data_IF_533106372028
#
_entry.id   IF_533106372028
#
_cell.length_a   1.000
_cell.length_b   1.000
_cell.length_c   1.000
_cell.angle_alpha   90.00
_cell.angle_beta   90.00
_cell.angle_gamma   90.00
#
_symmetry.space_group_name_H-M   'P 1'
#
loop_
_entity.id
_entity.type
_entity.pdbx_description
1 polymer ?
#
# COMPACT_ATOMS: atom_id res chain seq x y z
N UNK A 1 -7.19 8.52 43.26
CA UNK A 1 -6.90 7.43 42.79
C UNK A 1 -7.36 6.75 41.36
N UNK A 2 -8.43 7.17 41.13
CA UNK A 2 -9.63 6.58 39.86
C UNK A 2 -9.43 8.07 39.11
N UNK A 3 -8.90 9.05 38.94
CA UNK A 3 -8.53 9.80 37.85
C UNK A 3 -7.86 9.56 36.84
N UNK A 4 -6.63 8.88 37.69
CA UNK A 4 -5.38 8.84 36.53
C UNK A 4 -5.98 7.60 34.87
N UNK A 5 -6.33 6.57 35.19
CA UNK A 5 -6.79 5.06 34.25
C UNK A 5 -7.81 6.25 33.52
N UNK A 6 -8.62 6.77 33.67
CA UNK A 6 -9.76 7.46 32.55
C UNK A 6 -8.98 8.37 31.80
N UNK A 7 -7.67 9.16 32.05
CA UNK A 7 -6.97 10.12 31.16
C UNK A 7 -5.92 8.95 30.00
N UNK A 8 -5.53 7.62 30.63
CA UNK A 8 -5.07 7.13 29.90
C UNK A 8 -5.64 6.20 28.95
N UNK A 9 -6.53 6.23 29.44
CA UNK A 9 -7.50 5.56 28.11
C UNK A 9 -8.17 6.75 26.44
N UNK A 10 -8.27 7.95 27.57
CA UNK A 10 -8.45 8.93 26.16
C UNK A 10 -7.58 9.05 25.02
N UNK A 11 -6.31 9.41 25.71
CA UNK A 11 -4.84 9.46 24.66
C UNK A 11 -5.00 8.10 23.64
N UNK A 12 -5.41 7.21 24.10
CA UNK A 12 -4.88 6.08 23.25
C UNK A 12 -6.07 6.03 22.26
N UNK A 13 -7.46 6.25 22.67
CA UNK A 13 -8.87 6.50 21.51
C UNK A 13 -8.17 8.03 20.31
N UNK A 14 -7.28 9.45 21.23
CA UNK A 14 -7.24 10.18 20.22
C UNK A 14 -6.07 9.65 19.03
N UNK A 15 -4.99 8.89 19.24
CA UNK A 15 -4.29 8.38 18.52
C UNK A 15 -4.73 7.39 17.32
N UNK A 16 -5.59 6.84 18.02
CA UNK A 16 -5.93 5.66 17.09
C UNK A 16 -7.32 6.24 15.54
N UNK A 17 -7.30 7.65 16.93
CA UNK A 17 -8.71 7.81 15.52
C UNK A 17 -8.33 8.49 14.78
N UNK A 18 -7.26 9.20 14.94
CA UNK A 18 -5.69 9.88 13.99
C UNK A 18 -5.23 8.98 12.67
N UNK A 19 -5.38 8.00 12.91
CA UNK A 19 -4.36 6.88 12.65
C UNK A 19 -6.03 5.99 11.68
N UNK A 20 -6.99 6.45 11.78
CA UNK A 20 -7.79 5.56 11.49
C UNK A 20 -8.21 6.88 10.14
N UNK A 21 -8.77 7.98 10.36
CA UNK A 21 -8.99 9.11 9.64
C UNK A 21 -7.65 9.29 8.60
N UNK A 22 -6.60 9.25 8.47
CA UNK A 22 -5.41 8.85 7.81
C UNK A 22 -5.23 7.73 6.77
N UNK A 23 -5.19 6.52 7.86
CA UNK A 23 -6.13 5.47 6.74
C UNK A 23 -7.05 5.74 6.25
N UNK A 24 -8.43 6.24 6.75
CA UNK A 24 -9.72 6.31 5.71
C UNK A 24 -9.40 7.38 4.62
N UNK A 25 -8.63 8.77 4.63
CA UNK A 25 -8.59 9.37 3.72
C UNK A 25 -7.42 9.06 2.78
N UNK A 26 -6.43 8.29 3.25
CA UNK A 26 -5.62 7.81 2.41
C UNK A 26 -6.27 6.17 1.52
N UNK A 27 -7.29 5.71 2.02
CA UNK A 27 -8.18 4.79 1.51
C UNK A 27 -8.88 5.85 -0.01
N UNK A 28 -9.60 6.80 0.10
CA UNK A 28 -10.30 7.90 -0.61
C UNK A 28 -9.43 8.12 -1.35
N UNK A 29 -8.43 8.59 -1.20
CA UNK A 29 -7.15 9.00 -2.50
C UNK A 29 -7.20 8.54 -2.97
N UNK A 30 -6.79 6.81 -2.80
CA UNK A 30 -6.52 5.80 -3.53
C UNK A 30 -7.56 5.46 -4.25
N UNK A 31 -8.86 5.48 -3.71
CA UNK A 31 -9.78 5.08 -4.83
C UNK A 31 -10.34 6.16 -6.23
N UNK A 32 -9.40 7.52 -5.82
CA UNK A 32 -9.82 8.39 -7.00
C UNK A 32 -8.29 8.10 -7.97
N UNK A 33 -6.93 7.95 -7.13
CA UNK A 33 -6.00 7.40 -8.08
C UNK A 33 -6.44 6.44 -9.17
N UNK A 34 -6.76 4.96 -8.76
CA UNK A 34 -7.40 3.88 -9.24
C UNK A 34 -8.35 4.24 -10.60
N UNK A 35 -9.40 5.13 -10.50
CA UNK A 35 -10.27 5.07 -11.38
C UNK A 35 -9.26 6.52 -12.27
N UNK A 36 -8.66 7.04 -11.88
CA UNK A 36 -7.89 8.27 -12.98
C UNK A 36 -6.32 7.64 -13.77
N UNK A 37 -6.35 6.05 -12.89
CA UNK A 37 -5.41 5.67 -14.03
C UNK A 37 -5.44 4.58 -15.23
N UNK A 38 -6.96 4.91 -15.63
CA UNK A 38 -7.28 4.13 -16.26
C UNK A 38 -8.41 4.91 -17.78
N UNK A 39 -8.24 6.04 -17.58
CA UNK A 39 -8.91 7.05 -18.46
C UNK A 39 -8.07 7.81 -19.57
N UNK A 40 -7.36 7.17 -20.28
CA UNK A 40 -6.39 7.94 -21.38
C UNK A 40 -5.05 7.64 -21.06
N UNK A 41 -4.44 6.39 -22.00
CA UNK A 41 -3.08 5.97 -22.55
C UNK A 41 -3.34 6.23 -24.01
N UNK A 42 -2.28 7.59 -23.77
CA UNK A 42 -1.64 7.69 -25.52
C UNK A 42 -0.63 6.58 -25.29
N UNK A 43 -0.18 6.46 -26.56
CA UNK A 43 1.52 5.33 -26.50
C UNK A 43 2.39 6.11 -25.62
N UNK A 44 2.34 5.95 -24.30
CA UNK A 44 3.24 6.21 -23.57
C UNK A 44 4.08 5.76 -22.02
N UNK A 45 5.09 5.40 -22.17
CA UNK A 45 5.74 4.74 -21.38
C UNK A 45 5.01 4.55 -19.85
N UNK A 46 5.03 3.29 -19.80
CA UNK A 46 4.59 2.52 -18.52
C UNK A 46 5.34 3.20 -17.08
N UNK A 47 4.43 4.08 -17.04
CA UNK A 47 3.96 4.69 -15.33
C UNK A 47 4.17 3.67 -14.44
N UNK A 48 3.56 2.57 -14.16
CA UNK A 48 3.79 1.73 -13.24
C UNK A 48 5.13 1.04 -12.80
N UNK A 49 5.50 0.89 -11.57
CA UNK A 49 6.45 0.24 -11.07
C UNK A 49 6.02 -1.20 -11.34
N UNK A 50 6.72 -2.14 -11.82
CA UNK A 50 6.83 -3.25 -11.85
C UNK A 50 6.98 -4.11 -10.95
N UNK A 51 5.97 -5.21 -10.04
CA UNK A 51 6.24 -5.84 -8.84
C UNK A 51 5.87 -7.14 -9.43
N UNK A 52 6.49 -8.27 -8.78
CA UNK A 52 6.03 -9.42 -8.73
C UNK A 52 5.85 -10.48 -7.65
N UNK A 53 4.61 -11.22 -7.17
CA UNK A 53 4.57 -12.13 -6.33
C UNK A 53 6.22 -12.94 -6.19
N UNK A 54 6.37 -13.20 -4.90
CA UNK A 54 7.31 -14.41 -4.75
C UNK A 54 6.08 -15.05 -4.39
N UNK A 55 5.78 -16.18 -4.36
CA UNK A 55 4.52 -17.41 -4.13
C UNK A 55 4.70 -18.73 -4.60
N UNK A 56 5.43 -19.78 -3.96
CA UNK A 56 5.11 -20.94 -5.31
C UNK A 56 3.79 -21.43 -5.71
N UNK A 57 2.89 -21.39 -5.27
CA UNK A 57 1.76 -21.62 -4.98
C UNK A 57 0.90 -20.45 -6.49
N UNK A 58 1.24 -19.38 -6.38
CA UNK A 58 0.75 -18.19 -7.41
C UNK A 58 1.49 -18.14 -8.24
N UNK A 59 1.19 -17.56 -9.59
CA UNK A 59 1.80 -17.26 -10.91
C UNK A 59 1.30 -15.75 -10.82
N UNK A 60 2.28 -14.77 -11.16
CA UNK A 60 2.53 -13.10 -11.77
C UNK A 60 1.04 -13.50 -12.46
N UNK A 61 0.92 -14.19 -13.67
CA UNK A 61 -0.91 -13.66 -14.26
C UNK A 61 -1.93 -14.09 -13.68
N UNK A 62 -2.07 -15.09 -12.33
CA UNK A 62 -3.11 -15.48 -11.82
C UNK A 62 -3.68 -14.61 -10.87
N UNK A 63 -2.41 -13.83 -9.94
CA UNK A 63 -2.62 -13.22 -9.17
C UNK A 63 -2.91 -11.59 -10.18
N UNK A 64 -2.75 -11.28 -11.07
CA UNK A 64 -2.61 -10.43 -12.01
C UNK A 64 -4.45 -10.02 -12.11
N UNK A 65 -5.05 -11.34 -12.55
CA UNK A 65 -6.29 -11.56 -12.95
C UNK A 65 -7.49 -12.01 -11.41
N UNK A 66 -6.81 -12.18 -11.01
CA UNK A 66 -7.44 -11.88 -9.18
C UNK A 66 -7.46 -9.99 -8.86
N UNK A 67 -6.58 -9.43 -9.04
CA UNK A 67 -6.38 -8.24 -8.96
C UNK A 67 -7.10 -7.35 -9.59
N UNK A 68 -7.73 -7.95 -11.12
CA UNK A 68 -8.16 -7.06 -12.08
C UNK A 68 -9.51 -7.44 -11.98
N UNK A 69 -10.05 -8.44 -10.82
CA UNK A 69 -11.48 -8.79 -10.98
C UNK A 69 -11.66 -7.89 -10.03
N UNK A 70 -10.60 -7.87 -8.67
CA UNK A 70 -10.96 -6.69 -7.52
C UNK A 70 -11.01 -5.50 -7.59
N UNK A 71 -10.44 -5.09 -8.93
CA UNK A 71 -10.76 -3.39 -8.97
C UNK A 71 -11.77 -3.14 -9.76
N UNK A 72 -12.07 -4.30 -11.05
CA UNK A 72 -13.28 -4.03 -11.95
C UNK A 72 -14.53 -3.34 -10.82
N UNK A 73 -15.46 -2.86 -11.33
CA UNK A 73 -16.22 -2.22 -10.87
C UNK A 73 -17.39 -3.37 -10.71
N UNK A 74 -17.82 -3.49 -8.98
CA UNK A 74 -18.81 -4.44 -8.59
C UNK A 74 -19.98 -4.50 -9.48
N UNK A 75 -19.97 -5.86 -10.47
CA UNK A 75 -21.48 -6.33 -10.63
C UNK A 75 -22.65 -7.57 -9.73
N UNK A 76 -21.51 -8.32 -8.73
CA UNK A 76 -21.89 -9.27 -8.41
C UNK A 76 -22.78 -8.83 -7.02
N UNK A 77 -21.87 -8.13 -5.90
CA UNK A 77 -22.57 -7.89 -4.62
C UNK A 77 -24.09 -7.05 -5.08
N UNK A 78 -25.08 -7.11 -4.78
CA UNK A 78 -25.84 -6.11 -5.01
C UNK A 78 -26.54 -5.66 -3.41
N UNK A 79 -26.81 -4.47 -3.28
CA UNK A 79 -27.35 -3.84 -2.02
C UNK A 79 -28.32 -4.67 -1.53
N UNK A 80 -28.04 -4.77 -0.22
CA UNK A 80 -29.01 -5.51 0.92
C UNK A 80 -28.11 -5.90 2.18
N UNK A 81 -29.07 -6.66 2.60
CA UNK A 81 -28.53 -7.44 4.05
C UNK A 81 -27.66 -8.88 3.39
N UNK A 82 -26.64 -9.25 4.00
CA UNK A 82 -26.00 -10.34 3.38
C UNK A 82 -25.14 -11.26 3.99
N UNK A 83 -25.66 -12.93 4.49
CA UNK A 83 -24.45 -13.33 5.36
C UNK A 83 -22.96 -13.19 4.73
N UNK A 84 -21.55 -13.61 5.37
CA UNK A 84 -20.17 -13.85 4.84
C UNK A 84 -20.69 -15.03 3.87
N UNK A 85 -21.23 -16.10 4.58
CA UNK A 85 -20.75 -17.50 3.39
C UNK A 85 -21.78 -16.68 1.84
N UNK A 86 -22.60 -15.93 2.32
CA UNK A 86 -23.48 -15.30 0.72
C UNK A 86 -22.58 -14.95 0.13
N UNK A 87 -21.73 -13.52 0.56
CA UNK A 87 -20.71 -12.95 -0.12
C UNK A 87 -19.80 -13.73 -0.51
N UNK A 88 -19.14 -14.49 -0.09
CA UNK A 88 -18.06 -15.53 -0.62
C UNK A 88 -18.39 -16.49 -1.48
N UNK A 89 -20.24 -17.06 -1.37
CA UNK A 89 -20.52 -17.38 -2.63
C UNK A 89 -20.59 -16.77 -4.10
N UNK A 90 -21.28 -15.06 -3.64
CA UNK A 90 -21.30 -14.49 -5.08
C UNK A 90 -20.15 -13.99 -5.74
N UNK A 91 -19.26 -13.97 -4.79
CA UNK A 91 -17.59 -13.84 -5.30
C UNK A 91 -17.03 -14.69 -5.83
N UNK A 92 -17.29 -15.97 -5.38
CA UNK A 92 -16.77 -17.01 -6.33
C UNK A 92 -16.97 -17.34 -7.64
N UNK A 93 -18.32 -16.15 -8.51
CA UNK A 93 -19.13 -16.44 -9.72
C UNK A 93 -17.46 -15.53 -9.97
N UNK A 94 -16.85 -14.81 -9.74
CA UNK A 94 -15.66 -13.47 -10.67
C UNK A 94 -14.33 -14.06 -10.09
N UNK A 95 -14.09 -14.14 -9.20
CA UNK A 95 -12.81 -14.54 -8.15
C UNK A 95 -12.77 -15.92 -7.28
N UNK A 96 -12.08 -16.79 -7.30
CA UNK A 96 -12.00 -17.74 -6.29
C UNK A 96 -11.66 -17.30 -4.71
N UNK A 97 -12.53 -17.10 -3.54
CA UNK A 97 -12.76 -16.91 -2.99
C UNK A 97 -13.14 -17.84 -1.50
N UNK A 98 -12.32 -17.99 -0.37
CA UNK A 98 -12.88 -18.52 0.76
C UNK A 98 -12.68 -17.73 2.37
N UNK A 99 -13.03 -18.74 2.68
CA UNK A 99 -13.17 -18.02 4.72
C UNK A 99 -11.89 -19.24 5.38
N UNK A 100 -11.27 -17.86 5.90
CA UNK A 100 -10.26 -19.23 6.96
C UNK A 100 -11.10 -19.14 8.10
N UNK A 101 -12.64 -20.02 8.22
CA UNK A 101 -13.36 -20.30 9.25
C UNK A 101 -12.71 -20.29 10.88
N UNK A 102 -11.31 -21.06 10.90
CA UNK A 102 -10.69 -21.04 12.12
C UNK A 102 -10.31 -19.88 12.41
N UNK A 103 -9.74 -18.52 11.93
CA UNK A 103 -9.35 -17.14 11.81
C UNK A 103 -9.83 -16.65 12.52
N UNK A 104 -11.29 -16.86 11.37
CA UNK A 104 -12.26 -15.89 12.13
C UNK A 104 -13.88 -16.21 13.38
N UNK A 105 -13.09 -17.44 13.55
CA UNK A 105 -13.82 -18.10 14.91
C UNK A 105 -13.46 -17.42 15.88
N UNK A 106 -12.17 -17.59 15.96
CA UNK A 106 -10.96 -16.95 17.33
C UNK A 106 -11.22 -15.25 17.61
N UNK A 107 -11.92 -14.78 16.56
CA UNK A 107 -12.30 -13.40 17.00
C UNK A 107 -13.45 -13.11 17.31
N UNK A 108 -14.61 -14.23 17.34
CA UNK A 108 -15.95 -14.55 17.64
C UNK A 108 -17.06 -14.25 16.32
N UNK A 109 -16.25 -14.18 15.39
CA UNK A 109 -17.21 -13.75 14.03
C UNK A 109 -17.38 -15.51 13.65
N UNK A 110 -18.97 -15.12 12.89
CA UNK A 110 -19.00 -16.41 12.22
C UNK A 110 -19.47 -16.19 10.87
N UNK A 111 -19.78 -16.98 9.77
CA UNK A 111 -20.03 -17.19 8.62
C UNK A 111 -21.21 -17.16 8.29
N UNK A 112 -22.44 -16.62 9.24
CA UNK A 112 -23.60 -16.16 9.37
C UNK A 112 -23.31 -14.89 9.86
N UNK A 113 -22.26 -14.00 10.16
CA UNK A 113 -22.28 -12.95 10.40
C UNK A 113 -23.03 -11.82 9.24
N UNK A 114 -23.89 -11.32 9.48
CA UNK A 114 -24.82 -10.22 8.57
C UNK A 114 -23.82 -9.10 8.58
N UNK A 115 -23.59 -8.63 6.71
CA UNK A 115 -22.83 -7.48 6.54
C UNK A 115 -24.03 -6.53 5.81
N UNK A 116 -24.54 -5.27 5.35
CA UNK A 116 -24.89 -4.67 4.78
C UNK A 116 -24.29 -4.14 3.74
N UNK A 117 -24.81 -4.31 2.46
CA UNK A 117 -23.89 -3.46 1.50
C UNK A 117 -25.07 -2.30 0.99
N UNK A 118 -24.74 -1.23 0.53
CA UNK A 118 -25.37 -0.25 0.41
C UNK A 118 -25.96 -0.14 -1.24
N UNK A 119 -26.51 1.50 -1.60
CA UNK A 119 -26.55 1.39 -3.19
C UNK A 119 -25.17 1.94 -3.73
N UNK A 120 -24.47 2.72 -2.60
CA UNK A 120 -23.57 3.13 -2.55
C UNK A 120 -21.82 2.56 -3.56
N UNK A 121 -21.74 0.96 -3.26
CA UNK A 121 -20.95 -0.09 -3.77
C UNK A 121 -21.84 -0.24 -4.76
N UNK A 122 -22.85 0.31 -5.48
CA UNK A 122 -23.27 0.24 -6.93
C UNK A 122 -21.54 0.89 -7.92
N UNK A 123 -21.10 -0.29 -8.85
CA UNK A 123 -20.33 0.56 -9.60
C UNK A 123 -18.37 1.09 -8.95
N UNK A 124 -18.51 0.76 -7.01
CA UNK A 124 -17.16 0.54 -6.65
C UNK A 124 -16.33 -0.44 -6.95
N UNK A 125 -15.18 -0.72 -6.77
CA UNK A 125 -14.09 -1.68 -7.43
C UNK A 125 -14.83 -3.08 -5.48
N UNK A 126 -14.82 -4.24 -6.25
CA UNK A 126 -14.68 -5.32 -5.35
C UNK A 126 -14.00 -5.33 -4.86
N UNK A 127 -12.70 -5.15 -4.43
CA UNK A 127 -11.88 -4.35 -3.10
C UNK A 127 -12.43 -3.43 -2.09
N UNK A 128 -12.87 -2.17 -3.20
CA UNK A 128 -13.47 -1.30 -2.27
C UNK A 128 -14.16 -1.58 -1.04
N UNK A 129 -15.24 -2.20 -1.85
CA UNK A 129 -16.54 -3.09 -0.76
C UNK A 129 -15.97 -3.70 -0.01
N UNK A 130 -14.95 -4.57 0.00
CA UNK A 130 -14.45 -5.96 1.02
C UNK A 130 -13.58 -5.33 1.94
N UNK A 131 -12.87 -3.51 1.64
CA UNK A 131 -12.14 -3.25 2.72
C UNK A 131 -13.23 -2.14 3.57
N UNK A 132 -14.31 -1.62 3.16
CA UNK A 132 -15.66 -1.11 3.71
C UNK A 132 -16.06 -2.37 4.82
N UNK A 133 -16.53 -3.44 4.22
CA UNK A 133 -17.21 -4.76 4.78
C UNK A 133 -16.69 -5.44 5.94
N UNK A 134 -15.26 -5.14 6.05
CA UNK A 134 -14.08 -6.00 6.69
C UNK A 134 -13.76 -5.14 7.66
N UNK A 135 -13.26 -3.63 7.21
CA UNK A 135 -12.56 -2.84 7.99
C UNK A 135 -13.09 -2.41 9.59
N UNK A 136 -14.09 -3.16 10.37
CA UNK A 136 -14.40 -2.86 11.62
C UNK A 136 -13.20 -3.82 12.36
N UNK A 137 -12.07 -3.35 12.46
CA UNK A 137 -10.78 -4.01 12.97
C UNK A 137 -10.74 -5.12 12.77
N UNK A 138 -11.28 -6.42 13.05
CA UNK A 138 -11.11 -7.69 13.21
C UNK A 138 -10.87 -8.52 12.10
N UNK A 139 -11.60 -8.18 10.62
CA UNK A 139 -11.83 -9.07 9.62
C UNK A 139 -10.39 -8.26 8.61
N UNK A 140 -10.38 -9.29 7.37
CA UNK A 140 -9.60 -8.41 6.32
C UNK A 140 -9.75 -9.49 4.90
N UNK A 141 -8.90 -8.92 4.11
CA UNK A 141 -8.95 -10.28 2.81
C UNK A 141 -7.56 -10.24 3.37
N UNK A 142 -7.12 -11.55 2.16
CA UNK A 142 -5.55 -12.19 1.68
C UNK A 142 -5.48 -12.32 0.67
N UNK A 143 -4.75 -12.09 -0.40
CA UNK A 143 -4.47 -12.48 -1.87
C UNK A 143 -3.91 -13.57 -1.92
N UNK A 144 -3.53 -14.69 -1.75
CA UNK A 144 -2.53 -15.89 -1.87
C UNK A 144 -3.24 -17.55 -2.09
N UNK A 145 -2.60 -18.07 -2.25
CA UNK A 145 -2.67 -19.57 -3.19
C UNK A 145 -3.70 -19.19 -4.50
N UNK A 146 -3.56 -18.35 -5.20
CA UNK A 146 -4.35 -17.99 -6.22
C UNK A 146 -6.03 -17.73 -5.95
N UNK A 147 -6.02 -17.15 -4.72
CA UNK A 147 -7.82 -16.85 -4.61
C UNK A 147 -7.17 -16.13 -3.24
N UNK A 148 -8.89 -15.09 -2.87
CA UNK A 148 -9.28 -14.21 -1.94
C UNK A 148 -9.62 -15.22 -0.58
N UNK A 149 -8.93 -14.97 0.57
CA UNK A 149 -9.11 -15.42 2.09
C UNK A 149 -9.36 -14.35 2.57
N UNK A 150 -10.80 -14.26 3.25
CA UNK A 150 -11.31 -13.79 4.25
C UNK A 150 -10.99 -14.13 5.26
N UNK A 151 -10.45 -13.85 6.55
CA UNK A 151 -9.75 -13.91 7.56
C UNK A 151 -9.27 -12.98 8.63
N UNK A 152 -9.14 -13.44 9.82
CA UNK A 152 -8.84 -12.46 10.62
C UNK A 152 -7.93 -11.18 10.72
N UNK A 153 -7.68 -10.47 10.69
CA UNK A 153 -6.53 -9.45 11.11
C UNK A 153 -5.64 -10.00 11.64
N UNK A 154 -5.29 -10.47 12.48
CA UNK A 154 -4.21 -11.65 13.69
C UNK A 154 -3.84 -12.20 12.38
N UNK A 155 -4.29 -13.24 11.64
CA UNK A 155 -4.22 -14.53 10.72
C UNK A 155 -3.44 -14.02 9.94
N UNK A 156 -3.25 -12.61 9.14
CA UNK A 156 -2.52 -12.08 8.35
C UNK A 156 -1.76 -11.60 8.75
N UNK A 157 -1.55 -10.98 10.02
CA UNK A 157 -0.28 -10.43 10.46
C UNK A 157 0.97 -11.15 10.98
N UNK A 158 -0.01 -12.62 11.58
CA UNK A 158 1.11 -14.05 11.52
C UNK A 158 2.09 -14.04 10.10
N UNK A 159 3.32 -14.77 10.71
CA UNK A 159 4.74 -15.25 9.72
C UNK A 159 3.95 -15.94 8.23
N UNK A 160 2.63 -16.53 8.94
CA UNK A 160 2.24 -17.57 7.88
C UNK A 160 0.93 -16.82 6.82
N UNK A 161 0.30 -15.85 7.22
CA UNK A 161 -0.72 -14.71 7.16
C UNK A 161 0.15 -13.77 6.15
N UNK A 162 1.32 -13.36 6.15
CA UNK A 162 2.29 -12.87 5.03
C UNK A 162 2.79 -13.08 3.82
N UNK A 163 2.64 -12.32 2.52
CA UNK A 163 2.88 -12.36 1.00
C UNK A 163 3.85 -11.56 0.90
N UNK A 164 5.33 -12.30 0.20
CA UNK A 164 6.11 -11.68 -0.09
C UNK A 164 6.01 -10.93 -1.54
N UNK A 165 6.81 -9.84 -2.35
CA UNK A 165 6.50 -9.01 -3.00
C UNK A 165 7.84 -8.81 -3.52
N UNK A 166 8.44 -8.51 -4.95
CA UNK A 166 9.06 -7.98 -4.99
C UNK A 166 8.88 -7.00 -6.16
N UNK A 167 9.68 -5.21 -5.60
CA UNK A 167 9.18 -4.34 -6.22
C UNK A 167 10.38 -3.65 -7.26
N UNK A 168 10.22 -3.36 -8.44
CA UNK A 168 11.00 -2.52 -9.14
C UNK A 168 11.73 -1.28 -8.95
N UNK A 169 12.36 -1.12 -8.17
CA UNK A 169 11.96 0.56 -8.02
C UNK A 169 13.40 1.51 -8.86
N UNK A 170 14.04 0.69 -9.38
CA UNK A 170 14.63 1.19 -10.28
C UNK A 170 14.77 2.46 -10.95
N UNK A 171 13.73 2.48 -11.57
CA UNK A 171 12.98 3.80 -12.47
C UNK A 171 13.07 5.34 -11.18
N UNK A 172 12.49 4.35 -9.77
CA UNK A 172 13.33 5.87 -8.61
C UNK A 172 14.42 6.17 -8.23
N UNK A 173 15.23 5.75 -8.17
CA UNK A 173 16.52 5.54 -7.83
C UNK A 173 17.78 6.26 -8.49
N UNK A 174 17.46 5.60 -10.00
CA UNK A 174 18.55 6.35 -10.76
C UNK A 174 18.40 7.63 -11.36
N UNK A 175 17.46 8.27 -10.72
CA UNK A 175 17.03 9.39 -10.65
C UNK A 175 17.56 10.40 -9.83
N UNK A 176 18.27 9.90 -8.59
CA UNK A 176 18.54 10.88 -7.50
C UNK A 176 20.09 10.23 -7.83
N UNK A 177 20.82 9.48 -8.63
CA UNK A 177 22.02 9.46 -8.80
C UNK A 177 22.81 10.51 -9.93
N UNK A 178 21.83 11.28 -10.54
CA UNK A 178 21.97 12.00 -11.51
C UNK A 178 22.34 13.29 -10.91
N UNK A 179 22.23 13.49 -9.82
CA UNK A 179 22.27 14.68 -8.96
C UNK A 179 23.92 14.87 -8.50
N UNK A 180 25.01 15.63 -8.67
CA UNK A 180 25.92 15.59 -8.35
C UNK A 180 26.35 16.13 -6.60
N UNK A 181 26.41 15.07 -6.44
CA UNK A 181 26.28 14.55 -4.75
C UNK A 181 27.98 15.48 -4.44
N UNK A 182 27.93 16.10 -3.35
CA UNK A 182 29.39 16.99 -2.94
C UNK A 182 29.97 15.28 -2.18
N UNK A 183 31.16 15.40 -2.51
CA UNK A 183 32.22 13.75 -2.03
C UNK A 183 32.69 14.19 -0.78
N UNK A 184 31.59 15.63 -0.23
CA UNK A 184 32.41 15.68 0.81
C UNK A 184 31.24 15.26 2.39
N UNK A 185 29.61 14.68 1.57
CA UNK A 185 28.99 14.29 2.46
C UNK A 185 29.44 12.82 3.07
N UNK A 186 29.71 12.73 3.91
CA UNK A 186 30.01 11.69 4.68
C UNK A 186 29.17 10.25 4.26
N UNK A 187 27.91 10.42 4.44
CA UNK A 187 26.63 9.13 3.97
C UNK A 187 26.13 9.63 2.42
N UNK A 188 26.90 8.08 1.69
CA UNK A 188 26.25 8.48 0.27
C UNK A 188 24.82 7.68 0.60
N UNK A 189 23.44 8.57 0.54
CA UNK A 189 22.58 8.59 1.16
C UNK A 189 21.87 7.29 -0.57
N UNK A 190 22.55 6.03 -0.25
CA UNK A 190 22.24 5.01 -1.43
C UNK A 190 20.24 5.36 -1.82
N UNK A 191 19.60 5.56 -3.10
CA UNK A 191 18.52 6.60 -3.21
C UNK A 191 16.93 5.44 -3.16
N UNK A 192 17.59 4.23 -2.63
CA UNK A 192 16.68 2.81 -2.47
C UNK A 192 16.38 3.55 -0.78
N UNK A 193 17.59 3.87 0.03
CA UNK A 193 17.05 4.15 1.29
C UNK A 193 16.27 5.40 1.72
N UNK A 194 15.79 6.86 0.70
CA UNK A 194 14.64 7.08 0.68
C UNK A 194 13.89 6.59 0.28
N UNK A 195 14.12 5.90 -0.32
CA UNK A 195 12.13 4.93 -1.17
C UNK A 195 11.80 3.94 0.10
N UNK A 196 12.34 3.44 0.70
CA UNK A 196 12.43 2.52 2.13
C UNK A 196 11.73 3.66 3.47
N UNK A 197 12.62 4.90 3.46
CA UNK A 197 12.45 5.72 4.89
C UNK A 197 10.79 6.29 4.40
N UNK A 198 10.55 6.84 3.34
CA UNK A 198 9.22 6.97 2.52
C UNK A 198 8.05 6.03 2.68
N UNK A 199 8.66 4.98 2.33
CA UNK A 199 7.33 3.56 3.31
C UNK A 199 7.27 3.42 4.42
N UNK A 200 8.15 3.37 5.32
CA UNK A 200 8.43 2.98 6.38
C UNK A 200 7.43 4.26 7.37
N UNK A 201 7.49 5.83 6.61
CA UNK A 201 7.05 6.93 7.37
C UNK A 201 5.35 7.44 6.77
N UNK A 202 5.16 6.77 6.17
CA UNK A 202 4.01 6.69 5.42
C UNK A 202 2.62 5.93 4.53
N UNK A 203 2.95 4.65 5.59
CA UNK A 203 2.20 2.83 5.51
C UNK A 203 2.27 2.89 6.54
N UNK A 204 1.27 2.63 7.67
CA UNK A 204 1.67 1.84 8.75
C UNK A 204 2.66 2.16 9.45
N UNK A 205 2.96 3.21 10.10
CA UNK A 205 4.73 3.39 10.59
C UNK A 205 4.73 2.66 11.72
N UNK A 206 4.17 1.72 12.09
CA UNK A 206 3.95 1.36 13.51
C UNK A 206 4.21 -0.23 12.82
N UNK A 207 3.94 -0.67 12.11
CA UNK A 207 3.97 -1.92 11.70
C UNK A 207 4.61 -2.68 10.94
N UNK A 208 5.80 -2.01 10.96
CA UNK A 208 7.56 -2.39 10.35
C UNK A 208 7.87 -2.97 11.40
N UNK A 209 9.06 -3.79 10.99
CA UNK A 209 10.07 -4.53 11.89
C UNK A 209 10.92 -3.83 12.85
N UNK A 210 11.03 -2.60 12.49
CA UNK A 210 11.91 -1.72 13.28
C UNK A 210 11.76 -1.25 13.99
N UNK A 211 10.11 -1.03 14.12
CA UNK A 211 8.93 -0.65 15.21
C UNK A 211 8.24 -1.66 16.01
N UNK A 212 8.87 -3.26 15.87
CA UNK A 212 8.36 -4.09 16.52
C UNK A 212 6.99 -4.70 15.62
N UNK A 213 6.71 -4.32 14.80
CA UNK A 213 5.77 -4.83 13.53
C UNK A 213 5.83 -6.04 12.92
N UNK A 214 4.96 -6.75 12.60
CA UNK A 214 5.19 -7.88 11.39
C UNK A 214 5.99 -7.49 10.47
N UNK A 215 5.58 -6.58 9.73
CA UNK A 215 6.19 -6.10 8.34
C UNK A 215 7.64 -6.45 7.77
N UNK A 216 7.94 -6.86 6.98
CA UNK A 216 9.26 -6.19 6.59
C UNK A 216 9.74 -5.43 5.27
N UNK A 217 10.86 -5.15 5.33
CA UNK A 217 11.20 -4.81 3.88
C UNK A 217 12.46 -4.60 3.81
N UNK A 218 13.41 -5.00 3.04
CA UNK A 218 14.57 -5.56 2.81
C UNK A 218 15.23 -4.85 1.14
N UNK A 219 15.82 -3.83 0.92
CA UNK A 219 16.43 -3.09 -0.33
C UNK A 219 17.46 -4.58 -0.70
N UNK A 220 17.64 -4.74 -1.89
CA UNK A 220 18.24 -5.44 -2.75
C UNK A 220 18.82 -5.42 -4.21
N UNK A 221 20.49 -4.80 -4.19
CA UNK A 221 20.61 -4.83 -5.25
C UNK A 221 21.38 -5.69 -6.27
N UNK A 222 20.96 -5.94 -8.17
CA UNK A 222 21.54 -6.67 -8.61
C UNK A 222 21.36 -5.95 -9.83
N UNK A 223 22.99 -6.02 -9.75
CA UNK A 223 23.91 -4.87 -10.77
C UNK A 223 23.38 -3.42 -10.46
N UNK A 224 22.74 -3.38 -11.94
CA UNK A 224 22.01 -1.41 -11.75
C UNK A 224 20.36 -2.09 -11.89
N UNK A 225 20.07 -2.91 -10.95
CA UNK A 225 18.66 -3.02 -10.59
C UNK A 225 18.46 -2.87 -9.36
N UNK A 226 17.66 -1.79 -8.60
CA UNK A 226 17.04 -1.85 -7.70
C UNK A 226 15.97 -1.78 -7.20
N UNK A 227 15.70 -3.28 -6.47
CA UNK A 227 14.90 -3.66 -5.70
C UNK A 227 14.43 -3.55 -4.04
N UNK A 228 13.24 -4.23 -4.31
CA UNK A 228 12.99 -4.11 -2.95
C UNK A 228 12.10 -5.25 -2.59
N UNK A 229 12.43 -5.99 -1.92
CA UNK A 229 11.86 -7.43 -1.12
C UNK A 229 10.77 -6.90 0.40
N UNK A 230 9.31 -7.23 -0.17
CA UNK A 230 8.75 -6.66 1.06
C UNK A 230 7.47 -8.17 1.55
N UNK A 231 7.76 -8.38 2.83
CA UNK A 231 6.73 -9.14 3.34
C UNK A 231 5.92 -8.60 3.88
N UNK A 232 4.71 -8.15 3.79
CA UNK A 232 3.40 -8.02 4.16
C UNK A 232 2.06 -8.28 3.77
N UNK A 233 0.92 -8.00 4.62
CA UNK A 233 -0.61 -8.54 4.12
C UNK A 233 -0.79 -7.98 2.57
N UNK A 234 -1.93 -7.89 1.88
CA UNK A 234 -2.19 -8.02 0.71
C UNK A 234 -2.56 -6.11 0.58
N UNK A 235 -3.23 -5.95 1.81
CA UNK A 235 -3.77 -4.14 1.57
C UNK A 235 -2.66 -3.53 1.97
N UNK A 236 -1.25 -4.01 2.37
CA UNK A 236 -0.58 -2.92 2.76
C UNK A 236 0.94 -3.12 1.39
N UNK A 237 0.34 -4.52 0.68
CA UNK A 237 0.66 -4.08 -0.60
C UNK A 237 0.65 -3.53 -1.77
N UNK A 238 -1.23 -2.99 -1.69
CA UNK A 238 -1.56 -2.32 -2.21
C UNK A 238 -1.46 -0.94 -2.26
N UNK A 239 -1.01 -0.76 -1.21
CA UNK A 239 -0.75 0.54 -0.37
C UNK A 239 0.33 1.39 -0.95
N UNK A 240 1.86 0.16 -1.20
CA UNK A 240 2.98 0.34 -1.44
C UNK A 240 2.87 0.45 -2.97
N UNK A 241 1.99 -0.27 -3.66
CA UNK A 241 2.06 -0.23 -5.05
C UNK A 241 1.70 0.96 -5.42
N UNK A 242 0.22 1.43 -4.83
CA UNK A 242 -0.62 3.23 -5.15
C UNK A 242 0.73 3.75 -5.10
N UNK A 243 1.85 3.84 -3.72
CA UNK A 243 2.68 5.12 -3.26
C UNK A 243 3.77 5.18 -4.35
N UNK A 244 4.64 4.01 -4.77
CA UNK A 244 5.64 4.11 -5.61
C UNK A 244 4.76 4.74 -7.22
N UNK A 245 3.93 3.80 -7.28
CA UNK A 245 3.14 4.60 -8.61
C UNK A 245 2.88 6.05 -8.89
N UNK A 246 2.83 6.72 -7.75
CA UNK A 246 2.56 8.06 -7.61
C UNK A 246 3.35 8.94 -7.34
N UNK A 247 4.85 8.38 -6.78
CA UNK A 247 5.85 8.88 -6.44
C UNK A 247 6.78 8.54 -8.04
N UNK A 248 6.56 7.56 -8.95
CA UNK A 248 7.27 7.56 -10.35
C UNK A 248 6.60 8.37 -11.11
N UNK A 249 5.18 8.81 -10.78
CA UNK A 249 4.74 9.36 -11.72
C UNK A 249 4.97 10.65 -11.48
N UNK A 250 4.98 11.30 -10.34
CA UNK A 250 4.92 12.80 -10.21
C UNK A 250 6.38 13.01 -10.71
N UNK A 251 7.18 12.09 -9.83
CA UNK A 251 9.04 12.61 -10.72
C UNK A 251 8.44 12.93 -12.20
N UNK A 252 7.96 11.94 -13.06
CA UNK A 252 7.97 11.88 -14.53
C UNK A 252 7.08 13.31 -14.81
N UNK A 253 6.33 13.59 -14.33
CA UNK A 253 5.35 15.34 -14.33
C UNK A 253 6.08 16.39 -14.20
N UNK A 254 7.07 16.20 -13.49
CA UNK A 254 8.04 16.90 -12.75
C UNK A 254 9.34 16.69 -13.65
N UNK A 255 9.02 16.98 -15.14
CA UNK A 255 10.09 16.47 -16.46
C UNK A 255 10.58 17.98 -16.62
N UNK A 256 10.73 19.20 -15.40
CA UNK A 256 11.29 20.10 -15.35
C UNK A 256 12.11 20.10 -14.33
N UNK A 257 13.47 20.55 -13.81
CA UNK A 257 14.30 20.24 -12.94
C UNK A 257 13.77 20.92 -11.71
N UNK A 258 13.46 19.68 -10.82
CA UNK A 258 13.24 19.91 -9.29
C UNK A 258 14.29 20.50 -8.73
N UNK A 259 14.16 21.38 -8.91
CA UNK A 259 14.98 22.52 -7.80
C UNK A 259 16.36 22.38 -7.86
N UNK A 260 17.25 21.28 -8.51
CA UNK A 260 18.73 21.48 -8.08
C UNK A 260 19.33 22.73 -7.64
N UNK A 261 19.01 23.71 -7.54
CA UNK A 261 19.41 25.05 -7.88
C UNK A 261 19.17 26.32 -7.29
N UNK A 262 17.97 25.91 -6.50
CA UNK A 262 17.83 27.46 -5.60
C UNK A 262 18.83 28.30 -4.64
N UNK A 263 19.08 27.09 -3.82
CA UNK A 263 19.72 26.86 -2.81
C UNK A 263 21.41 27.15 -3.16
N UNK A 264 22.01 26.15 -4.37
CA UNK A 264 23.25 26.93 -4.92
C UNK A 264 23.15 27.73 -5.56
N UNK A 265 21.94 27.96 -6.67
CA UNK A 265 22.48 29.54 -7.37
C UNK A 265 22.34 30.97 -6.56
N UNK A 266 21.34 31.04 -5.54
CA UNK A 266 21.32 32.22 -4.71
C UNK A 266 23.05 31.88 -4.25
N UNK A 267 23.24 30.55 -3.11
CA UNK A 267 25.30 30.62 -2.57
C UNK A 267 25.79 31.17 -4.24
N UNK A 268 25.69 30.57 -4.54
CA UNK A 268 26.64 30.99 -5.88
C UNK A 268 26.53 32.56 -6.43
N UNK A 269 25.67 33.22 -6.40
CA UNK A 269 25.15 34.69 -6.52
C UNK A 269 25.92 35.17 -5.59
N UNK A 270 25.78 34.72 -3.97
CA UNK A 270 26.30 34.92 -2.86
C UNK A 270 28.09 35.17 -3.38
N UNK A 271 28.69 33.92 -3.38
CA UNK A 271 29.77 33.65 -3.57
C UNK A 271 30.40 34.96 -4.66
N UNK A 272 29.94 34.98 -5.63
CA UNK A 272 30.33 35.89 -6.70
C UNK A 272 30.37 37.27 -6.40
N UNK A 273 29.93 37.62 -5.12
CA UNK A 273 29.16 39.21 -4.45
C UNK A 273 30.95 39.09 -3.69
N UNK A 274 31.80 38.21 -3.18
CA UNK A 274 32.76 39.19 -2.79
C UNK A 274 33.83 39.61 -3.42
N UNK A 275 34.04 40.59 -2.80
CA UNK A 275 35.27 41.79 -3.74
C UNK A 275 36.11 41.25 -3.89
N UNK A 276 36.93 41.67 -4.62
CA UNK A 276 38.35 41.58 -5.00
C UNK A 276 39.14 42.22 -3.92
N UNK A 277 40.13 42.05 -2.81
CA UNK A 277 40.96 42.31 -2.16
C UNK A 277 41.77 43.49 -3.33
#
# INVERSE_FOLDING_TARGET
>A
MVDTKRNIEMASWSTRFAQFVFCWAFLLCVQDSFAHAQASTPKGRDTAIRSWPASPFMTAEQEKKIFDALIAPNTVLQPGERTLAQIVELMNQVVPTRIDLRAITDTGFSDDEVFTITDQDAGTSLASILVRLLGDEYLTFNVRNAMVEITSREAVESEAGQTIRVYDITPLVNRFENVDVDSNEYYPRSGDSHVVHCIHASIYPEEWSHSGGPHTIEPYQMGDQYLLVISAPTLVHLSIQSLVDTLNQAIRQAGSPIIGGSINAAQRALAKRSPPE
#
